data_IF_533598055857
#
_entry.id   IF_533598055857
#
_cell.length_a   1.000
_cell.length_b   1.000
_cell.length_c   1.000
_cell.angle_alpha   90.00
_cell.angle_beta   90.00
_cell.angle_gamma   90.00
#
_symmetry.space_group_name_H-M   'P 1'
#
loop_
_entity.id
_entity.type
_entity.pdbx_description
1 polymer ?
#
# COMPACT_ATOMS: atom_id res chain seq x y z
N UNK A 1 2.05 -5.43 -27.39
CA UNK A 1 1.68 -4.61 -26.18
C UNK A 1 1.42 -4.82 -24.46
N UNK A 2 2.30 -3.91 -24.11
CA UNK A 2 2.42 -4.24 -22.25
C UNK A 2 0.99 -3.82 -21.62
N UNK A 3 0.91 -4.90 -21.32
CA UNK A 3 -0.66 -4.99 -20.21
C UNK A 3 -0.08 -3.80 -19.20
N UNK A 4 -1.02 -2.36 -19.44
CA UNK A 4 -0.72 -1.31 -18.21
C UNK A 4 -1.27 -1.74 -16.98
N UNK A 5 -0.30 -2.17 -16.20
CA UNK A 5 -0.57 -2.34 -14.60
C UNK A 5 -1.87 -1.35 -14.08
N UNK A 6 -2.55 -1.46 -13.16
CA UNK A 6 -3.50 -1.05 -12.78
C UNK A 6 -3.45 -0.04 -11.19
N UNK A 7 -1.84 -0.04 -11.08
CA UNK A 7 -1.46 0.00 -9.93
C UNK A 7 -0.67 1.47 -10.07
N UNK A 8 -0.62 2.51 -10.54
CA UNK A 8 0.42 3.70 -10.63
C UNK A 8 -0.01 4.30 -9.19
N UNK A 9 1.23 3.96 -8.27
CA UNK A 9 1.07 4.68 -6.83
C UNK A 9 1.13 6.03 -7.35
N UNK A 10 0.71 6.73 -6.51
CA UNK A 10 0.57 8.10 -5.96
C UNK A 10 1.65 8.16 -5.21
N UNK A 11 2.64 9.42 -5.37
CA UNK A 11 3.47 9.78 -4.57
C UNK A 11 3.53 9.71 -3.70
N UNK A 12 4.20 8.88 -2.90
CA UNK A 12 4.21 9.30 -1.28
C UNK A 12 4.61 10.42 -0.46
N UNK A 13 3.22 10.93 0.15
CA UNK A 13 3.31 12.54 0.59
C UNK A 13 3.69 12.13 1.78
N UNK A 14 4.92 13.17 2.01
CA UNK A 14 5.86 13.21 3.24
C UNK A 14 5.26 13.30 4.49
N UNK A 15 5.57 12.17 5.18
CA UNK A 15 5.14 12.02 6.63
C UNK A 15 5.20 12.99 7.26
N UNK A 16 4.59 13.86 8.03
CA UNK A 16 4.75 15.10 8.99
C UNK A 16 5.08 14.02 10.27
N UNK A 17 6.63 14.48 10.49
CA UNK A 17 7.34 14.13 11.91
C UNK A 17 6.44 14.71 12.65
N UNK A 18 6.21 14.09 14.14
CA UNK A 18 5.77 14.48 15.32
C UNK A 18 4.31 15.18 16.04
N UNK A 19 3.31 15.13 15.29
CA UNK A 19 2.37 15.70 15.77
C UNK A 19 1.86 14.94 16.21
N UNK A 20 1.14 14.76 17.25
CA UNK A 20 0.59 13.71 18.00
C UNK A 20 -1.06 13.68 16.86
N UNK A 21 -1.67 12.31 16.65
CA UNK A 21 -2.93 12.23 15.77
C UNK A 21 -4.27 12.32 16.63
N UNK A 22 -4.85 13.10 16.58
CA UNK A 22 -5.87 13.27 16.81
C UNK A 22 -6.70 12.28 17.72
N UNK A 23 -6.92 11.96 18.86
CA UNK A 23 -7.56 10.64 19.38
C UNK A 23 -9.13 10.57 18.86
N UNK A 24 -10.03 9.64 18.71
CA UNK A 24 -10.96 9.20 18.37
C UNK A 24 -11.79 9.73 19.65
N UNK A 25 -12.83 10.36 19.39
CA UNK A 25 -13.76 10.89 20.39
C UNK A 25 -14.67 9.90 21.21
N UNK A 26 -14.74 8.40 20.53
CA UNK A 26 -15.75 7.72 20.95
C UNK A 26 -14.87 6.70 21.84
N UNK A 27 -13.77 6.24 21.29
CA UNK A 27 -13.00 5.25 21.77
C UNK A 27 -11.53 5.45 22.08
N UNK A 28 -10.87 7.14 22.25
CA UNK A 28 -9.86 7.11 22.92
C UNK A 28 -8.25 6.78 21.82
N UNK A 29 -8.83 6.03 20.72
CA UNK A 29 -7.68 5.55 19.86
C UNK A 29 -7.47 6.42 18.83
N UNK A 30 -6.06 6.13 18.25
CA UNK A 30 -5.66 7.49 16.68
C UNK A 30 -6.31 6.96 16.08
N UNK A 31 -6.83 7.68 14.78
CA UNK A 31 -6.85 7.61 13.61
C UNK A 31 -6.42 7.53 12.78
N UNK A 32 -6.83 7.19 11.66
CA UNK A 32 -6.09 7.51 10.16
C UNK A 32 -6.66 8.36 8.89
N UNK A 33 -6.07 9.06 8.69
CA UNK A 33 -6.38 10.46 7.96
C UNK A 33 -6.95 10.14 6.50
N UNK A 34 -7.81 10.16 6.61
CA UNK A 34 -8.62 10.08 5.26
C UNK A 34 -9.29 11.65 4.54
N UNK A 35 -9.09 11.59 2.97
CA UNK A 35 -9.84 12.96 1.97
C UNK A 35 -11.06 13.43 2.79
N UNK A 36 -11.10 14.60 2.90
CA UNK A 36 -12.43 15.12 3.28
C UNK A 36 -13.60 14.89 1.84
N UNK A 37 -12.91 14.79 0.56
CA UNK A 37 -13.57 14.81 -0.72
C UNK A 37 -14.37 13.07 -0.46
N UNK A 38 -13.32 12.01 -0.10
CA UNK A 38 -13.83 11.04 0.20
C UNK A 38 -15.01 10.60 1.13
N UNK A 39 -14.74 11.35 2.18
CA UNK A 39 -15.96 11.56 3.27
C UNK A 39 -17.02 12.24 2.60
N UNK A 40 -17.14 13.57 1.77
CA UNK A 40 -18.36 13.97 1.31
C UNK A 40 -18.97 13.34 0.26
N UNK A 41 -18.02 12.09 -0.37
CA UNK A 41 -18.69 11.27 -1.40
C UNK A 41 -19.73 9.99 -0.75
N UNK A 42 -19.46 9.49 0.38
CA UNK A 42 -19.54 8.29 1.30
C UNK A 42 -20.65 8.83 1.75
N UNK A 43 -20.69 9.75 2.60
CA UNK A 43 -22.08 10.53 3.47
C UNK A 43 -23.02 10.72 2.79
N UNK A 44 -24.64 9.72 3.32
CA UNK A 44 -25.96 10.45 2.47
C UNK A 44 -26.28 11.68 2.53
N UNK A 45 -27.40 11.75 1.71
CA UNK A 45 -27.78 13.13 1.91
C UNK A 45 -28.06 13.84 2.65
N UNK A 46 -27.95 15.07 3.08
CA UNK A 46 -28.02 15.86 3.90
C UNK A 46 -26.94 16.01 5.40
N UNK A 47 -25.77 15.21 4.64
CA UNK A 47 -24.89 15.46 5.53
C UNK A 47 -23.53 16.23 5.34
N UNK A 48 -22.75 17.15 6.12
CA UNK A 48 -22.16 17.88 5.34
C UNK A 48 -21.08 17.61 6.10
N UNK A 49 -19.72 17.63 5.29
CA UNK A 49 -18.21 17.39 5.17
C UNK A 49 -17.53 18.67 5.07
N UNK A 50 -17.61 19.54 6.10
CA UNK A 50 -16.77 20.72 5.50
C UNK A 50 -15.36 20.75 5.50
N UNK A 51 -14.79 19.59 6.02
CA UNK A 51 -13.02 19.78 6.42
C UNK A 51 -12.13 19.22 5.03
N UNK A 52 -11.15 19.32 4.69
CA UNK A 52 -10.46 18.67 3.72
C UNK A 52 -9.80 17.19 4.07
N UNK A 53 -9.45 16.83 5.78
CA UNK A 53 -9.38 15.91 5.87
C UNK A 53 -10.05 15.55 6.90
N UNK A 54 -10.34 14.24 7.11
CA UNK A 54 -10.83 13.78 8.48
C UNK A 54 -10.33 12.64 9.10
N UNK A 55 -10.33 11.77 10.05
CA UNK A 55 -9.84 10.28 10.73
C UNK A 55 -10.85 9.91 10.71
N UNK A 56 -10.10 8.38 10.19
CA UNK A 56 -11.19 7.00 9.97
C UNK A 56 -10.69 6.30 11.91
N UNK A 57 -11.57 6.01 12.15
CA UNK A 57 -11.75 5.53 13.16
C UNK A 57 -11.51 3.76 13.09
N UNK A 58 -9.89 3.13 13.40
CA UNK A 58 -9.93 1.90 12.63
C UNK A 58 -10.67 0.66 13.97
N UNK A 59 -10.91 1.18 15.08
CA UNK A 59 -11.44 0.19 16.33
C UNK A 59 -12.92 -0.55 15.41
N UNK A 60 -13.15 -2.03 15.52
CA UNK A 60 -14.23 -2.35 15.10
C UNK A 60 -15.50 -2.21 15.55
N UNK A 61 -15.52 -2.35 17.23
CA UNK A 61 -16.79 -2.18 18.04
C UNK A 61 -16.67 -0.60 18.06
N UNK A 62 -16.28 0.27 17.70
CA UNK A 62 -16.78 1.28 18.06
C UNK A 62 -17.66 2.57 17.12
N UNK A 63 -18.91 2.89 17.18
CA UNK A 63 -20.00 3.64 16.60
C UNK A 63 -19.26 4.60 15.58
N UNK A 64 -17.81 5.75 15.78
CA UNK A 64 -17.36 6.65 14.68
C UNK A 64 -16.75 5.93 14.21
N UNK A 65 -17.11 6.31 12.73
CA UNK A 65 -16.39 6.11 11.88
C UNK A 65 -15.78 6.72 11.23
N UNK A 66 -16.22 8.02 10.70
CA UNK A 66 -15.48 9.06 10.19
C UNK A 66 -15.71 10.37 11.90
N UNK A 67 -14.29 10.85 11.95
CA UNK A 67 -14.41 12.43 13.44
C UNK A 67 -13.24 13.03 12.55
N UNK A 68 -13.16 14.50 13.18
CA UNK A 68 -12.65 15.61 12.92
C UNK A 68 -12.52 16.27 13.91
N UNK A 69 -11.15 16.62 14.81
CA UNK A 69 -10.93 17.27 15.88
C UNK A 69 -12.08 18.46 16.15
N UNK A 70 -12.27 19.68 14.42
CA UNK A 70 -12.96 20.51 15.33
C UNK A 70 -14.41 20.20 15.04
N UNK A 71 -14.64 19.42 15.34
CA UNK A 71 -16.19 18.85 14.86
C UNK A 71 -16.68 18.01 13.86
N UNK A 72 -17.65 17.26 13.88
CA UNK A 72 -17.81 16.61 12.75
C UNK A 72 -17.37 15.01 13.21
N UNK A 73 -18.91 14.32 13.68
CA UNK A 73 -18.70 12.91 14.42
C UNK A 73 -19.61 12.13 13.16
N UNK A 74 -19.24 11.09 12.51
CA UNK A 74 -19.96 10.19 11.27
C UNK A 74 -19.94 8.77 11.72
N UNK A 75 -21.25 7.81 12.27
CA UNK A 75 -21.35 6.86 12.35
C UNK A 75 -21.85 5.72 10.68
N UNK A 76 -21.71 4.55 11.01
CA UNK A 76 -21.82 3.46 9.86
C UNK A 76 -23.28 3.91 9.04
N UNK A 77 -24.53 4.82 10.10
CA UNK A 77 -25.78 4.50 9.80
C UNK A 77 -25.38 5.97 8.74
N UNK A 78 -24.43 6.85 8.81
CA UNK A 78 -24.40 8.09 8.15
C UNK A 78 -24.07 8.36 6.47
N UNK A 79 -23.52 6.47 6.26
CA UNK A 79 -22.63 6.35 5.54
C UNK A 79 -23.73 5.56 4.48
N UNK A 80 -23.22 5.52 3.00
CA UNK A 80 -24.12 4.68 1.96
C UNK A 80 -23.57 3.50 1.68
N UNK A 81 -22.26 3.07 2.08
CA UNK A 81 -21.72 1.94 2.23
C UNK A 81 -21.23 1.57 3.24
N UNK A 82 -21.21 0.04 3.87
CA UNK A 82 -20.85 -0.23 5.14
C UNK A 82 -19.20 -0.63 5.21
N UNK A 83 -18.16 -0.19 5.91
CA UNK A 83 -16.94 0.24 6.45
C UNK A 83 -16.33 -1.22 6.56
N UNK A 84 -15.81 -2.00 5.77
CA UNK A 84 -15.54 -3.82 6.04
C UNK A 84 -15.20 -3.83 7.50
N UNK A 85 -14.21 -2.90 7.96
CA UNK A 85 -13.86 -3.46 9.37
C UNK A 85 -14.46 -3.30 10.38
N UNK A 86 -15.38 -2.38 10.40
CA UNK A 86 -17.02 -2.58 11.42
C UNK A 86 -17.42 -3.42 11.59
N UNK A 87 -17.81 -3.96 13.12
CA UNK A 87 -18.66 -4.82 13.65
C UNK A 87 -19.76 -4.80 12.99
N UNK A 88 -20.26 -5.60 12.90
CA UNK A 88 -21.84 -5.55 11.73
C UNK A 88 -21.76 -4.88 10.28
N UNK A 89 -20.94 -4.78 9.27
CA UNK A 89 -20.15 -4.33 8.38
C UNK A 89 -21.01 -5.72 7.33
N UNK A 90 -22.45 -5.19 6.50
CA UNK A 90 -23.04 -5.78 5.99
C UNK A 90 -23.86 -4.98 4.46
N UNK A 91 -23.01 -5.70 2.80
CA UNK A 91 -21.82 -6.95 2.78
C UNK A 91 -20.81 -6.00 3.17
N UNK A 92 -19.74 -7.00 3.40
CA UNK A 92 -18.43 -6.74 3.60
C UNK A 92 -17.96 -7.21 2.08
N UNK A 93 -17.18 -5.65 1.96
CA UNK A 93 -16.84 -5.58 0.66
C UNK A 93 -15.15 -5.35 0.89
N UNK A 94 -14.35 -6.62 -0.14
CA UNK A 94 -13.36 -6.45 -0.65
C UNK A 94 -12.65 -5.58 -1.78
N UNK A 95 -13.67 -5.57 -2.36
CA UNK A 95 -13.78 -4.20 -3.78
C UNK A 95 -14.89 -3.40 -3.78
N UNK A 96 -14.77 -1.87 -3.30
CA UNK A 96 -15.91 -1.09 -3.31
C UNK A 96 -16.07 -0.20 -4.53
N UNK A 97 -14.95 -0.63 -5.56
CA UNK A 97 -14.90 0.26 -6.99
C UNK A 97 -15.97 -0.61 -7.95
N UNK A 98 -15.91 -1.99 -7.67
CA UNK A 98 -16.59 -3.08 -8.28
C UNK A 98 -17.64 -3.55 -7.83
N UNK A 99 -17.75 -3.26 -6.39
CA UNK A 99 -18.86 -3.56 -5.42
C UNK A 99 -18.86 -5.27 -5.10
N UNK A 100 -17.98 -5.66 -5.17
CA UNK A 100 -17.02 -7.40 -4.89
C UNK A 100 -17.47 -7.21 -3.56
N UNK A 101 -17.91 -8.50 -3.14
CA UNK A 101 -18.16 -8.57 -1.54
C UNK A 101 -16.86 -9.68 -1.16
N UNK A 102 -16.89 -10.49 0.38
CA UNK A 102 -15.92 -11.25 0.66
C UNK A 102 -16.65 -12.61 -0.08
N UNK A 103 -17.95 -12.36 -0.17
CA UNK A 103 -18.60 -14.01 -0.47
C UNK A 103 -17.99 -14.20 -1.58
N UNK A 104 -18.64 -12.95 -2.36
CA UNK A 104 -17.88 -13.47 -3.83
C UNK A 104 -16.65 -13.86 -4.67
N UNK A 105 -15.85 -13.70 -3.53
CA UNK A 105 -14.53 -13.72 -3.60
C UNK A 105 -14.20 -15.21 -3.01
N UNK A 106 -14.91 -15.27 -1.97
CA UNK A 106 -14.54 -16.73 -1.62
C UNK A 106 -15.32 -18.03 -2.59
N UNK A 107 -16.65 -17.47 -3.27
CA UNK A 107 -17.28 -18.40 -4.38
C UNK A 107 -16.48 -18.93 -5.42
N UNK A 108 -15.47 -17.58 -6.05
CA UNK A 108 -14.57 -17.34 -7.11
C UNK A 108 -13.50 -18.31 -6.85
N UNK A 109 -12.76 -18.18 -5.71
CA UNK A 109 -11.76 -19.05 -5.12
C UNK A 109 -11.94 -20.15 -5.06
N UNK A 110 -13.31 -20.74 -4.83
CA UNK A 110 -13.46 -22.24 -4.93
C UNK A 110 -14.04 -22.71 -6.17
N UNK A 111 -14.41 -21.62 -6.99
CA UNK A 111 -14.73 -22.25 -8.55
C UNK A 111 -13.49 -22.19 -8.98
N UNK A 112 -12.38 -21.42 -9.26
CA UNK A 112 -11.09 -21.24 -9.89
C UNK A 112 -9.92 -21.78 -9.52
N UNK A 113 -10.17 -21.93 -8.32
CA UNK A 113 -8.61 -21.94 -7.57
C UNK A 113 -7.58 -21.20 -7.92
N UNK A 114 -8.59 -20.05 -8.05
CA UNK A 114 -7.09 -18.97 -8.52
C UNK A 114 -6.96 -17.90 -7.01
N UNK A 115 -5.78 -17.95 -6.79
CA UNK A 115 -4.97 -16.46 -6.00
C UNK A 115 -4.53 -15.77 -6.71
N UNK A 116 -4.75 -14.95 -7.58
CA UNK A 116 -4.33 -13.51 -7.86
C UNK A 116 -5.92 -12.97 -8.11
N UNK A 117 -5.68 -11.51 -7.42
CA UNK A 117 -6.83 -10.93 -7.32
C UNK A 117 -7.31 -10.05 -9.06
N UNK A 118 -6.08 -9.88 -9.50
CA UNK A 118 -6.87 -10.07 -11.52
C UNK A 118 -7.69 -10.74 -11.74
N UNK A 119 -7.45 -12.21 -11.35
CA UNK A 119 -8.16 -12.99 -12.22
C UNK A 119 -9.55 -13.39 -11.36
N UNK A 120 -9.52 -13.47 -10.26
CA UNK A 120 -10.77 -13.08 -9.28
C UNK A 120 -11.40 -11.94 -9.65
N UNK A 121 -11.11 -10.82 -9.66
CA UNK A 121 -12.05 -9.95 -10.48
C UNK A 121 -12.65 -10.10 -11.73
N UNK A 122 -12.01 -10.25 -12.78
CA UNK A 122 -12.09 -10.58 -14.22
C UNK A 122 -13.42 -12.11 -13.97
N UNK A 123 -13.50 -12.93 -13.54
CA UNK A 123 -14.17 -13.87 -12.78
C UNK A 123 -15.72 -13.54 -12.57
N UNK A 124 -15.19 -12.37 -11.18
CA UNK A 124 -16.77 -12.27 -10.45
C UNK A 124 -17.39 -10.91 -11.64
N UNK A 125 -16.33 -10.12 -12.53
CA UNK A 125 -17.19 -8.94 -13.11
C UNK A 125 -16.90 -8.93 -14.70
N UNK A 126 -16.03 -9.83 -14.91
CA UNK A 126 -16.44 -10.07 -16.60
C UNK A 126 -14.67 -9.20 -17.14
N UNK A 127 -14.53 -7.98 -16.61
CA UNK A 127 -13.84 -7.59 -16.21
C UNK A 127 -12.79 -6.89 -15.79
N UNK A 128 -11.16 -6.02 -15.94
CA UNK A 128 -10.74 -5.23 -14.62
C UNK A 128 -11.28 -4.42 -14.55
N UNK A 129 -11.68 -3.70 -13.30
CA UNK A 129 -12.62 -2.28 -12.93
C UNK A 129 -11.70 -1.32 -13.08
N UNK A 130 -12.12 -0.02 -13.34
CA UNK A 130 -11.16 1.10 -13.22
C UNK A 130 -11.15 1.34 -11.59
N UNK A 131 -10.27 1.19 -11.57
CA UNK A 131 -10.27 1.91 -10.05
C UNK A 131 -10.85 3.73 -9.48
N UNK A 132 -11.63 3.72 -8.46
CA UNK A 132 -12.11 4.79 -8.19
C UNK A 132 -12.27 4.96 -6.65
N UNK A 133 -11.03 4.53 -6.24
CA UNK A 133 -10.91 4.25 -3.90
C UNK A 133 -11.15 5.75 -3.45
N UNK A 134 -10.47 6.83 -4.36
CA UNK A 134 -10.97 7.98 -3.88
C UNK A 134 -12.09 8.40 -3.11
N UNK A 135 -12.94 7.96 -4.33
CA UNK A 135 -14.60 8.41 -3.89
C UNK A 135 -15.15 7.28 -3.65
N UNK A 136 -15.11 5.95 -3.50
CA UNK A 136 -15.74 5.07 -3.60
C UNK A 136 -15.10 4.01 -1.86
N UNK A 137 -13.75 3.93 -1.35
CA UNK A 137 -13.29 3.13 -0.45
C UNK A 137 -13.52 4.04 0.55
N UNK A 138 -14.22 3.76 1.46
CA UNK A 138 -14.22 4.69 2.83
C UNK A 138 -12.35 4.78 3.14
N UNK A 139 -11.18 4.64 2.98
CA UNK A 139 -10.05 4.81 3.41
C UNK A 139 -9.55 5.56 2.58
N UNK A 140 -10.27 6.03 1.09
CA UNK A 140 -9.60 7.07 0.46
C UNK A 140 -8.49 6.12 -0.21
N UNK A 141 -8.39 5.20 0.16
CA UNK A 141 -6.92 4.34 -0.56
C UNK A 141 -7.10 3.08 -1.82
N UNK A 142 -6.27 2.62 -2.39
CA UNK A 142 -7.03 1.25 -3.04
C UNK A 142 -7.12 0.39 -2.09
N UNK A 143 -7.94 -0.70 -2.62
CA UNK A 143 -8.61 -1.53 -1.86
C UNK A 143 -7.77 -3.18 -2.34
N UNK A 144 -6.81 -3.39 -3.21
CA UNK A 144 -5.70 -3.95 -3.32
C UNK A 144 -5.42 -5.28 -2.61
N UNK A 145 -4.57 -3.93 -1.07
CA UNK A 145 -3.89 -5.18 -0.02
C UNK A 145 -5.19 -5.95 0.85
N UNK A 146 -6.62 -5.52 0.69
CA UNK A 146 -7.55 -5.92 1.37
C UNK A 146 -8.15 -6.93 0.56
N UNK A 147 -8.37 -6.75 -0.75
CA UNK A 147 -8.98 -7.37 -1.78
C UNK A 147 -7.96 -8.85 -1.65
N UNK A 148 -6.97 -8.63 -2.08
CA UNK A 148 -5.81 -9.93 -1.96
C UNK A 148 -5.68 -10.42 -0.83
N UNK A 149 -5.64 -9.59 0.45
CA UNK A 149 -6.04 -10.98 2.03
C UNK A 149 -7.51 -11.71 1.97
N UNK A 150 -8.32 -11.31 1.34
CA UNK A 150 -9.40 -12.15 1.43
C UNK A 150 -8.92 -13.18 0.34
N UNK A 151 -8.62 -13.00 -0.66
CA UNK A 151 -8.43 -14.40 -1.88
C UNK A 151 -7.22 -14.86 -1.19
N UNK A 152 -6.68 -14.69 -0.12
CA UNK A 152 -5.81 -15.79 0.23
C UNK A 152 -6.35 -16.01 1.65
N UNK A 153 -6.96 -15.54 2.40
CA UNK A 153 -8.46 -16.53 3.23
C UNK A 153 -9.16 -17.46 2.50
N UNK A 154 -9.77 -17.00 1.63
CA UNK A 154 -10.30 -17.74 1.01
C UNK A 154 -9.70 -19.06 0.33
N UNK A 155 -8.43 -19.07 0.09
CA UNK A 155 -7.69 -20.11 -0.53
C UNK A 155 -7.41 -21.13 0.15
N UNK A 156 -7.12 -20.75 1.37
CA UNK A 156 -6.23 -21.34 2.24
C UNK A 156 -5.07 -21.57 2.32
N UNK A 157 -4.45 -20.80 1.35
CA UNK A 157 -2.76 -20.91 0.91
C UNK A 157 -2.33 -19.85 2.12
N UNK A 158 -1.57 -20.62 3.06
CA UNK A 158 -0.97 -19.72 4.00
C UNK A 158 -0.30 -18.83 3.39
N UNK A 159 -0.48 -17.60 4.00
CA UNK A 159 -0.11 -16.16 3.78
C UNK A 159 1.77 -16.21 3.91
N UNK A 160 2.39 -15.97 2.11
CA UNK A 160 3.60 -15.77 2.05
C UNK A 160 3.96 -15.28 3.46
N UNK A 161 4.67 -15.16 4.16
CA UNK A 161 5.44 -14.08 4.90
C UNK A 161 5.37 -13.06 4.49
N UNK A 162 4.54 -11.87 5.14
CA UNK A 162 4.69 -10.55 4.95
C UNK A 162 6.08 -10.34 4.15
N UNK A 163 6.16 -9.71 2.69
CA UNK A 163 7.59 -9.41 2.23
C UNK A 163 8.43 -8.65 3.29
N UNK A 164 9.34 -9.71 3.93
CA UNK A 164 9.92 -9.31 4.84
C UNK A 164 10.17 -7.55 4.01
N UNK A 165 10.27 -7.14 5.49
CA UNK A 165 10.60 -5.62 5.38
C UNK A 165 12.27 -5.51 4.53
N UNK A 166 12.06 -5.54 3.25
CA UNK A 166 13.04 -5.54 2.29
C UNK A 166 13.44 -4.09 3.01
N UNK A 167 14.76 -4.05 3.43
CA UNK A 167 15.37 -2.78 4.41
C UNK A 167 15.68 -1.68 2.70
N UNK A 168 15.75 -2.42 1.39
CA UNK A 168 15.86 -2.04 -0.09
C UNK A 168 14.74 -1.39 -0.26
N UNK A 169 13.25 -1.96 0.22
CA UNK A 169 12.07 -1.86 -0.60
C UNK A 169 12.14 -0.31 -0.99
N UNK A 170 12.54 0.32 -2.26
CA UNK A 170 11.62 1.16 -3.10
C UNK A 170 13.29 2.15 -3.65
N UNK A 171 14.13 1.43 -2.98
CA UNK A 171 15.71 2.32 -3.61
C UNK A 171 16.42 0.77 -4.40
N UNK A 172 16.50 1.36 -5.85
CA UNK A 172 17.22 0.46 -6.86
C UNK A 172 18.75 1.25 -6.46
N UNK A 173 19.39 -0.84 -7.34
CA UNK A 173 20.32 -0.82 -7.15
C UNK A 173 21.38 0.51 -7.72
N UNK A 174 20.94 1.17 -8.51
CA UNK A 174 21.54 2.73 -8.96
C UNK A 174 21.86 3.65 -7.70
N UNK A 175 20.54 3.65 -7.11
CA UNK A 175 20.27 4.57 -6.32
C UNK A 175 21.22 4.48 -5.01
N UNK A 176 21.81 2.71 -4.74
CA UNK A 176 22.62 2.28 -3.73
C UNK A 176 24.13 2.53 -4.17
N UNK A 177 24.48 2.21 -5.33
CA UNK A 177 25.67 2.75 -6.23
C UNK A 177 25.89 4.12 -6.01
N UNK A 178 25.08 4.97 -6.52
CA UNK A 178 25.49 6.20 -6.24
C UNK A 178 25.51 7.29 -4.92
N UNK A 179 24.93 6.29 -3.79
CA UNK A 179 25.10 6.74 -2.54
C UNK A 179 26.61 6.32 -1.88
N UNK A 180 27.13 5.17 -2.59
CA UNK A 180 28.37 4.71 -2.20
C UNK A 180 29.23 5.21 -2.71
N UNK A 181 29.28 5.46 -4.08
CA UNK A 181 29.91 6.64 -5.05
C UNK A 181 30.19 7.91 -4.10
N UNK A 182 29.54 8.49 -3.53
CA UNK A 182 29.18 9.81 -3.34
C UNK A 182 30.11 9.73 -1.96
N UNK A 183 30.42 8.77 -1.09
CA UNK A 183 30.46 8.63 0.46
C UNK A 183 31.94 8.54 -0.02
N UNK A 184 32.43 6.86 -0.57
CA UNK A 184 33.84 6.54 -0.42
C UNK A 184 34.45 6.83 -1.62
N UNK A 185 33.86 7.11 -2.75
CA UNK A 185 34.49 7.41 -4.19
C UNK A 185 34.23 6.10 -4.87
N UNK A 186 34.81 5.81 -6.24
CA UNK A 186 35.18 4.91 -7.14
C UNK A 186 36.30 3.82 -6.07
N UNK A 187 37.33 4.67 -5.82
CA UNK A 187 38.51 4.41 -4.80
C UNK A 187 38.55 3.30 -3.94
N UNK A 188 37.48 4.06 -2.71
CA UNK A 188 36.94 3.15 -2.14
C UNK A 188 36.18 1.90 -2.09
N UNK A 189 35.38 1.72 -3.27
CA UNK A 189 34.42 0.63 -3.89
C UNK A 189 35.40 -0.12 -3.95
N UNK A 190 36.66 0.34 -4.96
CA UNK A 190 37.60 -0.70 -5.72
C UNK A 190 38.30 -1.35 -3.93
N UNK A 191 39.02 -0.58 -3.15
CA UNK A 191 39.82 -1.23 -2.22
C UNK A 191 38.86 -2.40 -1.38
N UNK A 192 37.40 -1.66 -1.39
CA UNK A 192 36.54 -3.00 -0.49
C UNK A 192 35.88 -3.94 -1.18
N UNK A 193 35.93 -4.08 -2.84
CA UNK A 193 35.48 -4.95 -3.85
C UNK A 193 36.02 -4.70 -5.19
N UNK A 194 37.44 -5.63 -5.45
CA UNK A 194 38.17 -5.34 -6.13
C UNK A 194 37.78 -5.89 -7.94
N UNK A 195 36.74 -5.36 -8.36
CA UNK A 195 36.12 -6.25 -9.65
C UNK A 195 37.12 -5.16 -10.35
N UNK A 196 36.73 -5.48 -11.89
CA UNK A 196 37.32 -4.79 -12.69
C UNK A 196 36.21 -3.24 -13.27
N UNK A 197 35.32 -3.85 -13.03
CA UNK A 197 34.30 -2.28 -13.22
C UNK A 197 34.53 -0.70 -11.95
N UNK A 198 34.93 -1.57 -10.78
CA UNK A 198 35.32 -0.25 -9.80
C UNK A 198 37.02 0.07 -10.00
N UNK A 199 37.72 -0.87 -10.58
CA UNK A 199 39.42 -0.33 -10.79
C UNK A 199 39.82 -0.06 -11.90
N UNK A 200 38.87 -0.23 -13.32
CA UNK A 200 39.41 0.65 -14.36
C UNK A 200 38.68 1.11 -14.95
N UNK A 201 38.41 2.40 -15.45
CA UNK A 201 37.69 3.38 -15.89
C UNK A 201 35.92 3.50 -15.15
N UNK A 202 35.82 3.35 -14.21
CA UNK A 202 34.46 3.09 -13.35
C UNK A 202 33.80 4.60 -13.35
N UNK A 203 32.54 3.40 -14.10
CA UNK A 203 31.37 4.60 -14.48
C UNK A 203 30.24 3.66 -13.93
N UNK A 204 29.11 4.84 -13.42
CA UNK A 204 27.64 3.84 -12.91
C UNK A 204 26.91 3.01 -13.64
N UNK A 205 26.91 3.35 -15.14
CA UNK A 205 26.24 2.40 -16.32
C UNK A 205 27.17 0.86 -16.49
N UNK A 206 28.35 0.99 -16.52
CA UNK A 206 29.42 -0.63 -16.65
C UNK A 206 29.00 -1.00 -14.99
N UNK A 207 29.25 -0.38 -14.17
CA UNK A 207 28.90 -1.13 -12.89
C UNK A 207 27.66 -1.69 -12.79
N UNK A 208 26.81 -1.10 -12.43
CA UNK A 208 25.18 -1.61 -13.11
C UNK A 208 25.24 -2.93 -13.69
N UNK A 209 25.88 -3.08 -15.19
CA UNK A 209 25.80 -4.03 -15.94
C UNK A 209 26.34 -5.06 -15.04
N UNK A 210 27.44 -5.06 -14.62
CA UNK A 210 28.26 -6.16 -13.63
C UNK A 210 27.56 -6.50 -12.60
N UNK A 211 26.96 -5.60 -12.06
CA UNK A 211 26.01 -6.08 -10.34
C UNK A 211 24.97 -6.49 -11.03
N UNK A 212 24.24 -6.18 -12.19
CA UNK A 212 23.01 -7.37 -12.39
C UNK A 212 22.72 -8.59 -12.80
N UNK A 213 24.56 -9.08 -13.54
CA UNK A 213 24.57 -10.48 -14.00
C UNK A 213 25.46 -11.00 -12.73
N UNK A 214 25.85 -10.81 -11.37
CA UNK A 214 26.49 -10.68 -10.66
C UNK A 214 25.96 -11.04 -9.05
N UNK A 215 25.24 -11.72 -9.20
CA UNK A 215 24.33 -12.02 -7.92
C UNK A 215 24.99 -11.92 -6.42
N UNK A 216 26.68 -12.10 -6.01
CA UNK A 216 27.02 -11.99 -5.10
C UNK A 216 27.73 -10.32 -4.98
N UNK A 217 28.04 -10.11 -6.04
CA UNK A 217 28.81 -8.76 -5.75
C UNK A 217 27.46 -8.14 -5.28
N UNK A 218 26.59 -8.01 -6.24
CA UNK A 218 25.44 -7.26 -6.00
C UNK A 218 25.14 -7.12 -4.46
N UNK A 219 25.03 -8.25 -4.26
CA UNK A 219 24.44 -8.63 -2.75
C UNK A 219 25.67 -8.20 -1.56
N UNK A 220 26.61 -8.18 -1.66
CA UNK A 220 27.99 -7.30 -1.41
C UNK A 220 27.69 -5.53 -1.05
N UNK A 221 27.34 -5.05 -2.14
CA UNK A 221 26.99 -3.58 -2.05
C UNK A 221 25.32 -3.11 -1.58
N UNK A 222 24.30 -4.21 -1.37
CA UNK A 222 23.31 -3.96 -0.99
C UNK A 222 23.62 -4.44 0.56
N UNK A 223 24.43 -5.30 1.50
CA UNK A 223 24.90 -5.55 2.74
C UNK A 223 25.70 -4.21 3.26
N UNK A 224 26.64 -3.72 2.33
CA UNK A 224 27.23 -2.44 2.37
C UNK A 224 26.43 -1.20 3.09
N UNK A 225 25.34 -1.18 2.16
CA UNK A 225 24.63 0.11 2.07
C UNK A 225 23.26 -0.29 3.10
N UNK A 226 23.26 -1.43 3.27
CA UNK A 226 22.57 -1.34 4.46
C UNK A 226 23.03 -0.91 5.80
N UNK A 227 24.30 -1.23 6.33
CA UNK A 227 24.96 -1.43 7.74
C UNK A 227 25.04 0.21 7.87
N UNK A 228 25.63 0.94 6.34
CA UNK A 228 25.94 2.48 6.77
C UNK A 228 24.55 3.39 7.09
N UNK A 229 23.39 2.40 7.21
CA UNK A 229 22.22 3.58 7.40
C UNK A 229 21.57 3.39 8.82
N UNK A 230 22.48 2.38 9.83
CA UNK A 230 22.28 1.81 10.67
C UNK A 230 23.24 3.10 11.73
#
# INVERSE_FOLDING_TARGET
MPEKSCCGGAPAGVKPQGAERPLCPVCAKPGEVVPGNTVRKLLRPGRAAPFDRYLICRTPACAAVYYHPKGGLFEQADLLVPVYFKAGAEPVYACYCAGVTRAQVEEAVKKTGATRWAAIIKEITGAVPKCKCEEKNPLGKCCSENAYAEVIAASGVKKAPARSSDPLHGVTLENILLALVKRHGWRGLAQRMPVRCFLYDPTVKSSLVFLRQTPWARKQVEDWYLNERR
#
